data_IF_794671967358
#
_entry.id   IF_794671967358
#
_cell.length_a   1.000
_cell.length_b   1.000
_cell.length_c   1.000
_cell.angle_alpha   90.00
_cell.angle_beta   90.00
_cell.angle_gamma   90.00
#
_symmetry.space_group_name_H-M   'P 1'
#
loop_
_entity.id
_entity.type
_entity.pdbx_description
1 polymer ?
#
# COMPACT_ATOMS: atom_id res chain seq x y z
N UNK A 1 11.74 -4.52 -3.73
CA UNK A 1 10.74 -3.81 -3.99
C UNK A 1 11.29 -2.32 -3.73
N UNK A 2 12.02 -1.71 -2.93
CA UNK A 2 11.65 -0.23 -3.16
C UNK A 2 12.52 0.62 -4.29
N UNK A 3 13.45 -0.42 -4.66
CA UNK A 3 13.83 0.54 -5.87
C UNK A 3 12.25 0.61 -7.17
N UNK A 4 11.43 -0.77 -7.22
CA UNK A 4 10.29 -0.79 -7.95
C UNK A 4 9.51 0.15 -7.63
N UNK A 5 8.80 0.79 -5.84
CA UNK A 5 8.21 1.35 -5.89
C UNK A 5 9.05 3.29 -6.40
N UNK A 6 9.84 3.57 -6.30
CA UNK A 6 10.70 4.51 -6.58
C UNK A 6 10.47 4.86 -8.37
N UNK A 7 10.51 3.49 -9.04
CA UNK A 7 10.02 3.40 -10.81
C UNK A 7 8.72 3.92 -10.85
N UNK A 8 7.96 3.48 -9.60
CA UNK A 8 6.40 3.40 -10.03
C UNK A 8 5.85 4.97 -9.53
N UNK A 9 7.02 5.71 -8.59
CA UNK A 9 6.41 6.71 -8.56
C UNK A 9 5.30 8.01 -9.26
N UNK A 10 4.47 8.39 -8.14
CA UNK A 10 3.79 9.11 -9.78
C UNK A 10 3.99 10.66 -9.20
N UNK A 11 3.26 11.79 -10.63
CA UNK A 11 3.00 12.99 -10.22
C UNK A 11 2.46 13.21 -8.56
N UNK A 12 2.81 13.46 -7.69
CA UNK A 12 1.61 14.52 -7.26
C UNK A 12 2.16 16.17 -6.38
N UNK A 13 1.07 16.36 -5.04
CA UNK A 13 2.01 17.93 -4.87
C UNK A 13 2.11 17.70 -3.82
N UNK A 14 3.43 18.28 -2.53
CA UNK A 14 3.58 17.91 -1.70
C UNK A 14 3.65 19.58 -1.05
N UNK A 15 2.78 19.88 -0.29
CA UNK A 15 2.68 21.33 0.35
C UNK A 15 3.57 22.29 -0.89
N UNK A 16 2.47 22.26 -1.77
CA UNK A 16 3.30 23.19 -2.89
C UNK A 16 3.94 22.81 -3.83
N UNK A 17 4.57 22.17 -3.45
CA UNK A 17 6.04 21.42 -4.85
C UNK A 17 5.17 19.92 -5.19
N UNK A 18 5.56 20.42 -6.39
CA UNK A 18 5.99 19.00 -7.43
C UNK A 18 6.63 18.37 -7.48
N UNK A 19 6.05 16.57 -6.86
CA UNK A 19 7.20 16.08 -7.19
C UNK A 19 6.84 14.82 -7.63
N UNK A 20 7.73 13.74 -7.85
CA UNK A 20 7.46 12.34 -7.60
C UNK A 20 7.52 11.32 -6.17
N UNK A 21 6.08 11.35 -5.94
CA UNK A 21 5.91 10.77 -4.92
C UNK A 21 5.54 9.14 -4.92
N UNK A 22 5.76 8.57 -4.20
CA UNK A 22 5.01 6.97 -3.41
C UNK A 22 4.02 6.83 -3.99
N UNK A 23 3.88 5.52 -5.10
CA UNK A 23 2.02 5.55 -5.31
C UNK A 23 1.48 5.06 -4.17
N UNK A 24 -0.15 4.95 -4.25
CA UNK A 24 -1.21 4.65 -3.20
C UNK A 24 -1.31 3.54 -2.70
N UNK A 25 -0.79 2.33 -4.00
CA UNK A 25 -0.90 0.86 -3.32
C UNK A 25 0.13 1.15 -2.80
N UNK A 26 1.53 1.08 -3.08
CA UNK A 26 3.12 0.56 -3.15
C UNK A 26 2.99 1.37 -1.46
N UNK A 27 2.08 2.52 -0.74
CA UNK A 27 2.42 3.29 0.39
C UNK A 27 1.86 2.23 0.94
N UNK A 28 0.64 1.43 1.16
CA UNK A 28 -0.38 0.33 1.52
C UNK A 28 0.45 -0.46 1.79
N UNK A 29 1.59 -1.46 0.59
CA UNK A 29 2.13 -1.95 1.11
C UNK A 29 3.06 -2.18 2.05
N UNK A 30 3.99 -1.01 1.91
CA UNK A 30 4.56 -0.36 3.27
C UNK A 30 4.16 -0.53 4.55
N UNK A 31 3.10 0.14 4.72
CA UNK A 31 2.12 0.16 6.00
C UNK A 31 1.74 -1.06 6.45
N UNK A 32 1.74 -2.56 5.27
CA UNK A 32 0.99 -3.36 5.20
C UNK A 32 2.01 -3.97 6.44
N UNK A 33 3.30 -4.48 6.15
CA UNK A 33 3.94 -4.94 6.71
C UNK A 33 4.68 -4.14 7.72
N UNK A 34 4.53 -3.31 8.18
CA UNK A 34 4.97 -2.21 9.47
C UNK A 34 4.18 -2.84 10.78
N UNK A 35 4.72 -3.38 11.92
CA UNK A 35 4.29 -3.88 13.52
C UNK A 35 3.28 -2.89 14.04
N UNK A 36 2.93 -1.58 13.53
CA UNK A 36 2.33 -0.79 13.97
C UNK A 36 0.57 -0.75 13.70
N UNK A 37 -0.32 -1.18 15.02
CA UNK A 37 -1.40 -0.81 14.76
C UNK A 37 -2.10 0.34 14.20
N UNK A 38 -1.48 1.64 14.35
CA UNK A 38 -2.03 2.94 13.37
C UNK A 38 -1.90 2.54 12.26
N UNK A 39 -0.66 1.83 11.65
CA UNK A 39 -1.00 1.70 10.42
C UNK A 39 -2.04 1.31 9.79
N UNK A 40 -2.79 0.31 9.95
CA UNK A 40 -3.90 -0.60 9.52
C UNK A 40 -5.43 0.33 9.66
N UNK A 41 -5.58 1.35 10.46
CA UNK A 41 -6.08 2.62 10.37
C UNK A 41 -5.85 3.26 9.18
N UNK A 42 -4.71 3.92 9.40
CA UNK A 42 -4.36 5.09 8.16
C UNK A 42 -4.66 3.79 6.51
N UNK A 43 -4.40 2.59 6.14
CA UNK A 43 -4.73 1.48 5.68
C UNK A 43 -6.19 1.63 4.99
N UNK A 44 -7.22 1.40 6.24
CA UNK A 44 -8.30 1.38 5.69
C UNK A 44 -8.91 2.66 5.42
N UNK A 45 -8.55 4.44 5.76
CA UNK A 45 -9.11 5.54 5.28
C UNK A 45 -8.74 5.77 4.14
N UNK A 46 -6.98 5.32 3.64
CA UNK A 46 -6.50 5.75 2.22
C UNK A 46 -7.42 4.63 1.59
N UNK A 47 -7.87 3.42 1.52
CA UNK A 47 -8.64 2.49 0.65
C UNK A 47 -9.61 3.48 0.61
N UNK A 48 -11.02 3.91 2.17
CA UNK A 48 -12.21 4.47 1.76
C UNK A 48 -12.39 5.52 0.84
N UNK A 49 -11.14 6.12 0.97
CA UNK A 49 -11.27 7.82 0.29
C UNK A 49 -10.50 7.79 -0.78
N UNK A 50 -10.25 7.03 -1.84
CA UNK A 50 -8.92 6.85 -2.85
C UNK A 50 -10.07 5.03 -3.73
N UNK A 51 -11.24 5.51 -4.74
CA UNK A 51 -12.05 4.59 -5.30
C UNK A 51 -11.35 3.79 -7.11
N UNK A 52 -9.82 4.31 -6.40
CA UNK A 52 -8.91 4.26 -8.22
C UNK A 52 -7.45 3.33 -7.66
N UNK A 53 -7.94 2.49 -6.90
CA UNK A 53 -6.81 1.24 -6.45
C UNK A 53 -6.72 0.36 -7.63
N UNK A 54 -5.19 0.31 -7.83
CA UNK A 54 -5.23 -0.89 -8.58
C UNK A 54 -4.79 -2.14 -7.62
N UNK A 55 -5.91 -3.21 -7.53
CA UNK A 55 -6.58 -3.81 -6.02
C UNK A 55 -5.20 -4.99 -6.80
N UNK A 56 -4.94 -5.71 -8.46
CA UNK A 56 -4.89 -6.63 -8.98
C UNK A 56 -2.66 -7.03 -8.57
N UNK A 57 -2.61 -5.42 -8.59
CA UNK A 57 -0.98 -5.04 -8.05
C UNK A 57 -0.57 -5.07 -6.40
N UNK A 58 -1.81 -4.41 -5.74
CA UNK A 58 -1.64 -4.26 -4.38
C UNK A 58 -1.87 -5.72 -3.51
N UNK A 59 -2.50 -6.70 -3.98
CA UNK A 59 -3.08 -8.24 -3.56
C UNK A 59 -1.52 -8.54 -4.24
N UNK A 60 -1.28 -8.51 -5.19
CA UNK A 60 0.17 -9.24 -5.67
C UNK A 60 1.38 -9.09 -4.66
N UNK A 61 1.25 -7.80 -4.28
CA UNK A 61 2.60 -7.38 -3.24
C UNK A 61 2.30 -7.76 -2.21
N UNK A 62 1.42 -7.63 -1.68
CA UNK A 62 0.52 -7.96 -0.70
C UNK A 62 1.45 -9.72 -0.05
N UNK A 63 0.63 -10.32 -1.31
CA UNK A 63 0.60 -12.20 -1.39
C UNK A 63 2.32 -12.63 -0.86
N UNK A 64 3.09 -11.49 -1.68
CA UNK A 64 5.06 -11.89 -1.67
C UNK A 64 5.28 -11.57 -0.42
N UNK A 65 4.81 -10.76 0.37
CA UNK A 65 5.57 -10.33 2.05
C UNK A 65 4.83 -10.98 2.86
N UNK A 66 3.61 -11.16 2.27
CA UNK A 66 2.61 -12.35 3.32
C UNK A 66 3.69 -13.70 3.72
N UNK A 67 4.17 -13.79 2.41
CA UNK A 67 4.87 -15.50 2.27
C UNK A 67 6.30 -15.07 2.83
N UNK A 68 6.73 -14.00 2.61
CA UNK A 68 8.46 -13.86 2.79
C UNK A 68 8.56 -13.77 4.44
N UNK A 69 7.41 -12.55 4.83
CA UNK A 69 7.33 -12.69 6.42
C UNK A 69 6.87 -13.69 6.91
N UNK A 70 6.07 -14.54 6.72
CA UNK A 70 5.04 -15.80 7.21
C UNK A 70 3.62 -15.61 8.23
N UNK A 71 3.46 -14.16 7.56
CA UNK A 71 2.11 -13.52 7.89
C UNK A 71 1.24 -13.55 7.22
N UNK A 72 0.24 -14.47 6.82
CA UNK A 72 -0.58 -14.59 5.55
C UNK A 72 -1.64 -13.59 6.00
N UNK A 73 -2.33 -13.52 7.56
CA UNK A 73 -2.90 -12.37 8.27
C UNK A 73 -2.78 -10.98 7.41
N UNK A 74 -1.80 -10.22 6.85
CA UNK A 74 -1.67 -9.40 6.05
C UNK A 74 -2.07 -9.10 4.97
N UNK A 75 -2.21 -10.62 4.40
CA UNK A 75 -3.19 -10.69 3.08
C UNK A 75 -4.55 -10.92 3.32
N UNK A 76 -4.64 -11.51 4.33
CA UNK A 76 -6.17 -11.17 4.96
C UNK A 76 -6.85 -9.93 4.98
N UNK A 77 -6.07 -9.54 5.58
CA UNK A 77 -6.77 -8.29 6.17
C UNK A 77 -6.68 -6.97 5.19
N UNK A 78 -6.08 -7.28 4.50
CA UNK A 78 -6.10 -6.38 3.23
C UNK A 78 -7.07 -6.54 2.07
N UNK A 79 -7.34 -8.04 1.99
CA UNK A 79 -8.51 -8.69 1.32
C UNK A 79 -9.92 -8.18 1.54
N UNK A 80 -10.17 -8.14 3.10
CA UNK A 80 -11.29 -7.78 3.75
C UNK A 80 -12.15 -6.27 3.62
N UNK A 81 -10.36 -5.23 3.05
CA UNK A 81 -10.88 -3.81 2.43
C UNK A 81 -10.82 -3.46 1.18
N UNK A 82 -10.86 -4.67 0.61
CA UNK A 82 -11.38 -4.97 -0.75
C UNK A 82 -13.11 -4.39 -0.89
N UNK A 83 -13.22 -3.01 -1.69
CA UNK A 83 -14.61 -3.10 -2.32
C UNK A 83 -14.69 -4.03 -3.43
#
# INVERSE_FOLDING_TARGET
>A
YEIESVERAVQGELLGVKAKIISLEDLIVQKSISERDKDWQDIKNLIEVNSKLDWNYLIEKVSMFSKILDKPEILDKIKRLKK
#
